data_IF_542480718052
#
_entry.id   IF_542480718052
#
_cell.length_a   1.000
_cell.length_b   1.000
_cell.length_c   1.000
_cell.angle_alpha   90.00
_cell.angle_beta   90.00
_cell.angle_gamma   90.00
#
_symmetry.space_group_name_H-M   'P 1'
#
loop_
_entity.id
_entity.type
_entity.pdbx_description
1 polymer ?
#
# COMPACT_ATOMS: atom_id res chain seq x y z
N UNK A 1 -23.10 88.09 -9.24
CA UNK A 1 -24.58 87.22 -9.39
C UNK A 1 -24.44 86.01 -8.73
N UNK A 2 -24.93 84.82 -7.44
CA UNK A 2 -25.88 85.25 -6.60
C UNK A 2 -26.22 83.97 -6.10
N UNK A 3 -25.85 83.16 -4.95
CA UNK A 3 -26.63 82.07 -4.44
C UNK A 3 -27.10 81.04 -5.22
N UNK A 4 -27.08 79.65 -4.81
CA UNK A 4 -27.63 79.16 -3.59
C UNK A 4 -27.11 77.83 -3.20
N UNK A 5 -27.27 77.80 -1.64
CA UNK A 5 -27.42 76.46 -1.28
C UNK A 5 -29.21 76.88 -0.51
N UNK A 6 -29.76 75.53 0.24
CA UNK A 6 -29.12 74.39 0.79
C UNK A 6 -30.11 73.22 0.49
N UNK A 7 -30.46 71.91 0.97
CA UNK A 7 -30.52 71.74 2.81
C UNK A 7 -30.58 70.32 3.07
N UNK A 8 -30.15 70.14 4.49
CA UNK A 8 -30.42 69.52 5.33
C UNK A 8 -31.42 68.63 5.54
N UNK A 9 -31.59 67.29 5.51
CA UNK A 9 -32.61 66.68 6.75
C UNK A 9 -32.04 65.83 8.13
N UNK A 10 -32.42 65.11 8.80
CA UNK A 10 -31.87 64.26 9.92
C UNK A 10 -33.17 64.07 10.94
N UNK A 11 -32.56 62.56 11.41
CA UNK A 11 -33.80 61.72 12.03
C UNK A 11 -32.89 60.84 13.18
N UNK A 12 -32.73 61.41 13.90
CA UNK A 12 -32.26 60.16 15.44
C UNK A 12 -33.62 60.05 16.16
N UNK A 13 -33.57 58.67 16.38
CA UNK A 13 -34.02 58.24 17.67
C UNK A 13 -33.41 57.24 18.15
N UNK A 14 -32.96 57.68 19.42
CA UNK A 14 -32.70 56.62 20.62
C UNK A 14 -34.14 55.43 21.44
N UNK A 15 -33.62 54.41 21.58
CA UNK A 15 -34.09 54.39 23.23
C UNK A 15 -33.06 53.23 23.64
N UNK A 16 -33.17 53.46 25.20
CA UNK A 16 -32.69 52.46 25.91
C UNK A 16 -33.62 51.78 26.22
N UNK A 17 -33.63 50.36 26.91
CA UNK A 17 -33.39 50.53 28.30
C UNK A 17 -32.83 49.16 28.96
N UNK A 18 -32.51 49.45 29.79
CA UNK A 18 -31.87 47.66 30.37
C UNK A 18 -32.80 47.37 31.70
N UNK A 19 -31.75 46.23 32.80
CA UNK A 19 -32.76 45.66 33.85
C UNK A 19 -33.38 44.14 33.81
N UNK A 20 -33.46 43.15 34.47
CA UNK A 20 -32.85 42.69 35.05
C UNK A 20 -32.96 41.34 36.16
N UNK A 21 -31.86 40.27 36.20
CA UNK A 21 -31.77 39.61 37.45
C UNK A 21 -32.94 38.36 37.69
N UNK A 22 -32.31 37.47 38.39
CA UNK A 22 -32.82 36.26 39.33
C UNK A 22 -33.64 35.25 38.85
N UNK A 23 -32.96 34.25 39.07
CA UNK A 23 -32.77 32.74 39.25
C UNK A 23 -34.45 32.11 39.57
N UNK A 24 -34.12 31.23 39.30
CA UNK A 24 -34.49 29.86 40.74
C UNK A 24 -33.83 28.40 40.14
N UNK A 25 -33.39 27.36 41.35
CA UNK A 25 -33.39 26.13 40.97
C UNK A 25 -34.58 25.52 41.54
N UNK A 26 -35.13 24.23 40.65
CA UNK A 26 -35.99 23.52 41.18
C UNK A 26 -35.78 21.76 41.30
N UNK A 27 -35.27 21.22 42.52
CA UNK A 27 -35.23 19.58 42.33
C UNK A 27 -36.30 19.26 42.32
N UNK A 28 -36.73 17.84 41.94
CA UNK A 28 -37.32 16.93 42.35
C UNK A 28 -37.18 15.06 42.16
N UNK A 29 -37.37 14.84 42.95
CA UNK A 29 -36.85 13.62 43.30
C UNK A 29 -37.96 12.28 42.63
N UNK A 30 -36.99 10.84 43.03
CA UNK A 30 -37.63 9.59 42.98
C UNK A 30 -37.61 8.78 41.55
N UNK A 31 -37.57 7.42 41.63
CA UNK A 31 -37.48 6.40 42.88
C UNK A 31 -36.73 5.08 42.30
N UNK A 32 -36.54 4.12 43.53
CA UNK A 32 -35.92 2.93 42.86
C UNK A 32 -37.21 2.09 42.75
N UNK A 33 -37.09 1.28 41.96
CA UNK A 33 -37.54 -0.30 42.05
C UNK A 33 -37.08 -1.21 41.58
N UNK A 34 -37.00 -2.58 41.96
CA UNK A 34 -36.51 -3.46 41.30
C UNK A 34 -37.60 -4.83 40.11
N UNK A 35 -36.60 -5.50 39.81
CA UNK A 35 -37.15 -6.15 38.45
C UNK A 35 -35.66 -7.41 38.09
N UNK A 36 -36.22 -8.32 38.29
CA UNK A 36 -35.51 -9.67 37.49
C UNK A 36 -35.74 -10.29 36.84
N UNK A 37 -34.93 -10.08 35.39
CA UNK A 37 -35.74 -11.33 34.75
C UNK A 37 -34.27 -11.98 34.22
N UNK A 38 -34.05 -13.55 33.95
CA UNK A 38 -32.99 -14.19 33.71
C UNK A 38 -33.00 -14.29 32.41
N UNK A 39 -31.81 -14.36 31.56
CA UNK A 39 -31.36 -15.16 30.44
C UNK A 39 -30.54 -15.71 30.71
N UNK A 40 -29.95 -16.90 29.45
CA UNK A 40 -29.32 -18.13 29.91
C UNK A 40 -27.59 -17.22 29.23
N UNK A 41 -26.88 -17.73 29.66
CA UNK A 41 -24.93 -17.62 29.61
C UNK A 41 -25.12 -18.61 28.39
N UNK A 42 -25.30 -18.64 27.24
CA UNK A 42 -24.04 -18.87 25.95
C UNK A 42 -22.95 -18.40 26.48
N UNK A 43 -21.95 -19.15 27.04
CA UNK A 43 -20.23 -18.40 26.49
C UNK A 43 -19.91 -18.93 25.46
N UNK A 44 -19.15 -17.81 24.97
CA UNK A 44 -18.06 -18.32 24.09
C UNK A 44 -17.15 -18.79 24.39
N UNK A 45 -17.05 -19.52 23.81
CA UNK A 45 -15.68 -20.80 23.87
C UNK A 45 -14.61 -19.34 23.35
N UNK A 46 -13.51 -19.68 24.20
CA UNK A 46 -12.35 -18.75 24.21
C UNK A 46 -12.12 -19.09 22.74
N UNK A 47 -11.48 -18.03 21.70
CA UNK A 47 -10.92 -17.89 20.87
C UNK A 47 -9.74 -17.70 21.45
N UNK A 48 -8.75 -18.94 20.93
CA UNK A 48 -6.93 -19.15 21.68
C UNK A 48 -6.62 -18.00 20.41
N UNK A 49 -6.09 -17.04 20.75
CA UNK A 49 -5.68 -15.77 20.27
C UNK A 49 -3.76 -16.22 20.15
N UNK A 50 -3.68 -17.13 18.96
CA UNK A 50 -2.07 -17.47 18.75
C UNK A 50 -1.75 -16.14 18.35
N UNK A 51 -0.59 -15.56 19.24
CA UNK A 51 0.02 -14.58 19.05
C UNK A 51 1.14 -14.73 18.17
N UNK A 52 1.09 -13.58 16.82
CA UNK A 52 2.01 -13.67 16.21
C UNK A 52 3.40 -13.01 16.71
N UNK A 53 4.38 -14.00 17.22
CA UNK A 53 6.14 -13.53 17.23
C UNK A 53 6.58 -13.71 15.82
N UNK A 54 6.38 -13.18 15.44
CA UNK A 54 7.56 -13.36 14.24
C UNK A 54 7.38 -12.30 13.02
N UNK A 55 8.40 -11.45 13.78
CA UNK A 55 9.37 -10.02 13.57
C UNK A 55 9.90 -10.39 11.87
N UNK A 56 9.25 -9.91 10.88
CA UNK A 56 9.03 -9.40 9.44
C UNK A 56 10.42 -8.15 9.63
N UNK A 57 11.61 -9.25 8.92
CA UNK A 57 12.74 -7.87 8.81
C UNK A 57 12.99 -8.16 7.39
N UNK A 58 13.62 -7.34 6.83
CA UNK A 58 13.87 -7.19 5.20
C UNK A 58 15.46 -7.44 4.78
N UNK A 59 15.65 -8.90 4.65
CA UNK A 59 16.91 -9.47 4.32
C UNK A 59 17.03 -9.75 2.74
N UNK A 60 18.15 -9.01 2.69
CA UNK A 60 17.84 -9.42 1.11
C UNK A 60 18.75 -10.76 0.67
N UNK A 61 18.17 -12.18 0.76
CA UNK A 61 18.54 -13.10 -0.22
C UNK A 61 19.00 -12.56 -1.12
N UNK A 62 20.04 -12.83 -1.22
CA UNK A 62 21.14 -13.19 -2.86
C UNK A 62 20.48 -13.85 -4.16
N UNK A 63 20.31 -14.13 -4.88
CA UNK A 63 20.26 -15.35 -5.76
C UNK A 63 20.63 -16.45 -5.55
N UNK A 64 20.55 -17.62 -5.68
CA UNK A 64 20.95 -18.97 -5.71
C UNK A 64 21.86 -18.86 -6.83
N UNK A 65 23.24 -19.31 -6.80
CA UNK A 65 23.71 -19.55 -7.76
C UNK A 65 23.90 -21.29 -8.04
N UNK A 66 22.98 -21.01 -9.22
CA UNK A 66 22.88 -21.79 -10.28
C UNK A 66 24.07 -22.73 -10.75
N UNK A 67 24.27 -23.93 -10.24
CA UNK A 67 25.26 -25.25 -10.47
C UNK A 67 25.92 -25.44 -11.41
N UNK A 68 27.21 -25.33 -12.11
CA UNK A 68 27.85 -25.70 -13.65
C UNK A 68 27.36 -27.32 -13.19
N UNK A 69 27.38 -27.35 -15.45
CA UNK A 69 27.43 -28.67 -15.54
C UNK A 69 28.78 -29.27 -15.62
N UNK A 70 28.93 -30.38 -15.30
CA UNK A 70 29.94 -31.45 -15.39
C UNK A 70 29.88 -32.27 -16.29
N UNK A 71 30.35 -32.87 -17.36
CA UNK A 71 30.46 -34.15 -17.75
C UNK A 71 30.99 -35.04 -17.04
N UNK A 72 30.62 -36.49 -17.07
CA UNK A 72 31.67 -37.90 -16.42
C UNK A 72 30.45 -38.53 -17.14
N UNK A 73 32.01 -39.96 -17.31
CA UNK A 73 30.30 -40.99 -18.44
C UNK A 73 29.88 -42.25 -17.75
N UNK A 74 28.51 -42.43 -18.41
CA UNK A 74 28.23 -44.34 -18.66
C UNK A 74 28.68 -44.91 -17.60
N UNK A 75 27.68 -45.52 -17.16
CA UNK A 75 27.49 -47.31 -16.93
C UNK A 75 25.96 -47.70 -16.92
N UNK A 76 25.53 -48.84 -17.85
CA UNK A 76 24.42 -49.54 -17.99
C UNK A 76 23.93 -50.34 -17.01
N UNK A 77 22.74 -49.72 -16.57
CA UNK A 77 22.19 -50.59 -15.45
C UNK A 77 20.84 -51.11 -15.52
N UNK A 78 20.23 -52.33 -16.02
CA UNK A 78 18.82 -52.90 -16.28
C UNK A 78 17.61 -51.56 -16.19
N UNK A 79 17.13 -51.62 -17.67
CA UNK A 79 15.40 -51.30 -17.64
C UNK A 79 14.45 -51.78 -17.17
N UNK A 80 14.19 -51.22 -15.66
CA UNK A 80 12.75 -51.44 -14.86
C UNK A 80 11.80 -50.75 -15.71
N UNK A 81 11.06 -50.90 -16.36
CA UNK A 81 10.09 -50.07 -16.86
C UNK A 81 9.31 -49.50 -15.46
N UNK A 82 8.42 -48.41 -15.36
CA UNK A 82 7.86 -48.02 -14.62
C UNK A 82 6.30 -48.10 -15.00
N UNK A 83 5.38 -49.41 -14.59
CA UNK A 83 4.25 -49.04 -15.03
C UNK A 83 3.51 -47.32 -14.30
N UNK A 84 3.13 -46.60 -15.42
CA UNK A 84 2.71 -45.64 -15.02
C UNK A 84 0.97 -45.99 -14.37
N UNK A 85 1.41 -46.14 -13.33
CA UNK A 85 -0.24 -45.97 -12.75
C UNK A 85 -0.62 -44.54 -12.70
N UNK A 86 -1.11 -44.24 -13.94
CA UNK A 86 -1.87 -43.13 -14.32
C UNK A 86 -3.24 -43.11 -14.02
N UNK A 87 -3.13 -42.85 -12.59
CA UNK A 87 -4.33 -42.51 -11.93
C UNK A 87 -4.18 -40.65 -12.76
N UNK A 88 -5.79 -40.32 -13.54
CA UNK A 88 -5.96 -38.98 -14.55
C UNK A 88 -5.51 -38.08 -13.26
N UNK A 89 -4.53 -36.97 -13.81
CA UNK A 89 -4.12 -35.97 -12.83
C UNK A 89 -5.52 -35.13 -12.62
N UNK A 90 -6.33 -35.55 -11.43
CA UNK A 90 -6.86 -34.52 -11.09
C UNK A 90 -7.13 -33.03 -11.23
N UNK A 91 -8.02 -32.58 -11.68
CA UNK A 91 -7.23 -31.32 -12.21
C UNK A 91 -7.76 -30.58 -10.83
N UNK A 92 -7.33 -30.19 -9.70
CA UNK A 92 -7.06 -29.91 -8.09
C UNK A 92 -7.55 -28.30 -8.88
N UNK A 93 -8.38 -27.83 -8.62
CA UNK A 93 -8.89 -26.00 -8.91
C UNK A 93 -7.63 -25.17 -8.20
N UNK A 94 -6.99 -24.62 -8.38
CA UNK A 94 -6.08 -23.53 -7.83
C UNK A 94 -7.40 -23.23 -6.73
N UNK A 95 -7.09 -22.59 -5.63
CA UNK A 95 -7.37 -21.73 -4.57
C UNK A 95 -7.42 -20.42 -4.81
N UNK A 96 -8.81 -20.08 -4.82
CA UNK A 96 -8.88 -18.35 -5.18
C UNK A 96 -9.50 -17.96 -3.52
N UNK A 97 -8.80 -16.66 -2.97
CA UNK A 97 -9.93 -16.00 -2.31
C UNK A 97 -9.68 -14.54 -2.76
N UNK A 98 -10.55 -13.76 -2.11
CA UNK A 98 -10.59 -12.01 -2.94
C UNK A 98 -11.23 -11.15 -1.32
N UNK A 99 -10.50 -10.58 -0.96
CA UNK A 99 -11.32 -9.12 0.01
C UNK A 99 -11.16 -7.73 -0.82
N UNK A 100 -11.96 -6.67 -0.31
CA UNK A 100 -11.86 -5.48 -0.36
C UNK A 100 -10.71 -4.67 0.56
N UNK A 101 -9.68 -4.09 0.07
CA UNK A 101 -8.86 -3.86 1.03
C UNK A 101 -7.87 -2.38 0.24
N UNK A 102 -7.22 -1.21 1.31
CA UNK A 102 -6.52 -0.22 1.15
C UNK A 102 -7.04 0.19 0.01
N UNK A 103 -8.53 0.43 -0.25
CA UNK A 103 -9.23 0.87 -1.44
C UNK A 103 -9.17 0.33 -2.79
N UNK A 104 -8.78 -0.98 -2.87
CA UNK A 104 -8.63 -1.57 -4.22
C UNK A 104 -9.13 -3.38 -3.64
N UNK A 105 -9.43 -4.22 -4.70
CA UNK A 105 -9.93 -5.53 -4.81
C UNK A 105 -8.52 -6.24 -4.53
N UNK A 106 -7.86 -7.10 -3.73
CA UNK A 106 -7.38 -8.05 -3.24
C UNK A 106 -7.59 -9.36 -3.76
N UNK A 107 -6.77 -10.18 -4.84
CA UNK A 107 -6.93 -11.92 -4.91
C UNK A 107 -5.86 -12.73 -4.51
N UNK A 108 -5.69 -13.72 -4.43
CA UNK A 108 -5.11 -14.57 -3.91
C UNK A 108 -5.34 -16.02 -4.77
N UNK A 109 -4.41 -16.24 -5.39
CA UNK A 109 -4.57 -17.83 -5.84
C UNK A 109 -2.95 -18.46 -5.53
N UNK A 110 -3.48 -19.39 -4.92
CA UNK A 110 -2.68 -20.73 -4.47
C UNK A 110 -2.42 -22.00 -5.30
N UNK A 111 -1.46 -22.53 -5.53
CA UNK A 111 -1.68 -24.09 -6.09
C UNK A 111 -1.66 -24.53 -5.02
N UNK A 112 -2.77 -25.45 -4.57
CA UNK A 112 -3.22 -26.57 -3.89
C UNK A 112 -2.35 -27.61 -3.23
N UNK A 113 -1.64 -28.05 -4.36
CA UNK A 113 -0.53 -29.20 -4.41
C UNK A 113 1.20 -29.23 -3.60
N UNK A 114 0.92 -27.42 -3.00
CA UNK A 114 2.59 -27.01 -2.26
C UNK A 114 2.10 -27.45 -1.12
N UNK A 115 0.58 -27.40 -0.56
CA UNK A 115 0.01 -27.16 0.75
C UNK A 115 0.77 -28.44 1.69
N UNK A 116 1.10 -28.01 3.09
CA UNK A 116 1.57 -28.96 3.89
C UNK A 116 0.10 -29.78 4.42
N UNK A 117 -0.37 -30.41 3.50
CA UNK A 117 -1.87 -30.98 3.96
C UNK A 117 -1.67 -32.14 5.45
N UNK A 118 -0.47 -32.25 5.82
CA UNK A 118 -0.25 -32.98 7.34
C UNK A 118 -1.02 -32.45 8.69
N UNK A 119 -0.81 -30.56 7.90
CA UNK A 119 -1.30 -29.26 9.70
C UNK A 119 -2.11 -28.53 8.91
N UNK A 120 -1.71 -28.16 7.39
CA UNK A 120 -2.73 -26.89 6.89
C UNK A 120 -3.08 -27.47 5.68
N UNK A 121 -4.75 -26.91 5.26
CA UNK A 121 -5.31 -27.10 3.71
C UNK A 121 -4.57 -25.85 3.32
N UNK A 122 -5.13 -25.55 1.91
CA UNK A 122 -4.36 -24.36 1.12
C UNK A 122 -5.63 -23.30 1.17
N UNK A 123 -6.74 -23.75 1.89
CA UNK A 123 -8.01 -23.15 2.05
C UNK A 123 -7.55 -22.12 3.68
N UNK A 124 -6.94 -23.09 4.23
CA UNK A 124 -6.84 -22.35 5.96
C UNK A 124 -5.99 -21.30 6.00
N UNK A 125 -4.75 -21.53 4.90
CA UNK A 125 -3.51 -20.77 4.62
C UNK A 125 -4.08 -19.89 3.98
N UNK A 126 -5.20 -19.86 2.63
CA UNK A 126 -5.53 -18.55 2.24
C UNK A 126 -6.77 -17.41 3.41
N UNK A 127 -7.40 -18.35 3.90
CA UNK A 127 -8.13 -17.53 4.70
C UNK A 127 -7.49 -16.67 5.91
N UNK A 128 -6.15 -17.24 6.29
CA UNK A 128 -5.56 -16.64 7.30
C UNK A 128 -4.69 -15.46 6.67
N UNK A 129 -4.10 -15.41 4.62
CA UNK A 129 -3.90 -14.48 4.26
C UNK A 129 -4.65 -13.44 4.26
N UNK A 130 -5.90 -13.84 4.25
CA UNK A 130 -6.95 -12.37 3.99
C UNK A 130 -7.15 -11.67 5.50
N UNK A 131 -6.65 -12.80 6.00
CA UNK A 131 -7.19 -11.98 7.38
C UNK A 131 -6.01 -11.04 8.16
N UNK A 132 -4.64 -11.47 7.48
CA UNK A 132 -3.08 -10.55 7.47
C UNK A 132 -3.71 -9.37 6.52
N UNK A 133 -4.30 -9.07 5.41
CA UNK A 133 -4.60 -7.85 4.59
C UNK A 133 -5.85 -7.26 5.20
N UNK A 134 -6.47 -7.85 5.89
CA UNK A 134 -7.56 -7.27 6.96
C UNK A 134 -6.63 -6.56 7.98
N UNK A 135 -5.88 -7.16 8.50
CA UNK A 135 -5.16 -6.55 9.73
C UNK A 135 -4.62 -5.41 9.22
N UNK A 136 -3.69 -5.32 8.30
CA UNK A 136 -3.09 -3.93 7.70
C UNK A 136 -3.86 -3.55 7.47
N UNK A 137 -4.86 -3.22 6.42
CA UNK A 137 -5.69 -2.32 6.01
C UNK A 137 -6.48 -2.06 6.87
N UNK A 138 -6.67 -2.67 8.82
CA UNK A 138 -7.02 -1.52 9.61
C UNK A 138 -6.26 -0.83 10.63
N UNK A 139 -4.98 -0.82 10.20
CA UNK A 139 -3.76 -0.36 10.85
C UNK A 139 -3.23 0.53 9.84
N UNK A 140 -3.00 0.56 8.44
CA UNK A 140 -2.40 1.23 7.36
C UNK A 140 -3.82 2.69 7.05
N UNK A 141 -4.65 2.48 7.19
CA UNK A 141 -5.76 3.35 6.45
C UNK A 141 -6.22 4.79 7.58
N UNK A 142 -6.00 5.49 6.49
CA UNK A 142 -5.70 6.92 6.99
C UNK A 142 -7.77 7.13 7.08
N UNK A 143 -8.33 6.34 6.78
CA UNK A 143 -10.10 6.80 6.93
C UNK A 143 -10.42 6.30 8.07
N UNK A 144 -9.82 5.15 8.99
CA UNK A 144 -10.22 4.88 9.93
C UNK A 144 -10.06 5.25 11.01
N UNK A 145 -11.18 6.09 12.18
CA UNK A 145 -10.32 6.69 13.33
C UNK A 145 -9.58 6.07 14.24
N UNK A 146 -9.84 4.34 14.17
CA UNK A 146 -8.93 3.40 15.23
C UNK A 146 -7.78 3.05 14.81
N UNK A 147 -7.32 3.27 13.40
CA UNK A 147 -6.20 3.13 13.12
C UNK A 147 -5.19 3.52 13.62
N UNK A 148 -4.01 2.58 13.79
CA UNK A 148 -2.53 3.18 13.86
C UNK A 148 -1.94 4.25 13.44
N UNK A 149 -2.31 4.58 12.27
CA UNK A 149 -1.98 5.57 11.35
C UNK A 149 -2.69 7.06 11.52
N UNK A 150 -3.89 6.67 11.83
CA UNK A 150 -5.00 7.72 12.36
C UNK A 150 -4.90 8.60 13.40
N UNK A 151 -4.18 7.62 14.27
CA UNK A 151 -3.79 8.05 15.90
C UNK A 151 -2.42 8.86 15.64
N UNK A 152 -1.69 8.56 14.63
CA UNK A 152 0.23 8.84 14.79
C UNK A 152 -0.33 10.42 14.41
N UNK A 153 -1.52 10.35 13.28
CA UNK A 153 -1.61 11.83 12.40
C UNK A 153 -2.27 12.50 13.15
N UNK A 154 -3.27 12.25 13.54
CA UNK A 154 -4.13 13.17 15.21
C UNK A 154 -3.08 13.39 16.44
N UNK A 155 -1.84 12.62 16.29
CA UNK A 155 -0.72 13.41 18.14
C UNK A 155 -0.15 14.25 18.17
N UNK A 156 0.07 15.17 19.23
CA UNK A 156 0.40 16.42 18.92
C UNK A 156 1.89 16.78 18.28
N UNK A 157 2.67 17.10 17.41
CA UNK A 157 3.94 17.40 17.54
C UNK A 157 4.50 17.05 18.22
N UNK A 158 5.92 16.54 18.51
CA UNK A 158 6.81 16.41 19.39
C UNK A 158 6.53 15.36 20.61
N UNK A 159 4.93 15.08 20.14
CA UNK A 159 4.75 13.83 21.45
C UNK A 159 5.32 12.23 20.53
N UNK A 160 5.35 11.75 21.60
CA UNK A 160 5.68 10.07 20.88
C UNK A 160 4.84 9.09 20.94
N UNK A 161 4.62 8.16 20.09
CA UNK A 161 3.94 7.49 19.83
C UNK A 161 4.15 5.92 19.93
N UNK A 162 3.92 5.37 21.04
CA UNK A 162 4.37 3.87 20.89
C UNK A 162 3.83 3.16 19.68
N UNK A 163 4.58 2.38 18.74
CA UNK A 163 4.25 1.46 17.55
C UNK A 163 5.04 -0.12 18.19
N UNK A 164 4.53 -0.83 17.08
CA UNK A 164 4.80 -2.52 17.60
C UNK A 164 5.87 -2.64 16.48
N UNK A 165 6.49 -3.62 16.32
CA UNK A 165 7.90 -3.93 15.58
C UNK A 165 7.47 -3.94 14.01
N UNK A 166 6.50 -4.49 13.45
CA UNK A 166 6.07 -4.29 12.03
C UNK A 166 5.92 -3.04 11.78
N UNK A 167 5.63 -2.11 12.07
CA UNK A 167 5.14 -1.01 11.62
C UNK A 167 6.63 0.08 11.93
N UNK A 168 7.47 -0.71 12.45
CA UNK A 168 8.49 -0.02 12.74
C UNK A 168 9.30 -0.64 11.96
N UNK A 169 9.49 -1.57 11.37
CA UNK A 169 10.28 -1.86 10.48
C UNK A 169 10.08 -1.38 9.12
N UNK A 170 8.63 -1.20 8.96
CA UNK A 170 7.74 -0.56 7.80
C UNK A 170 8.04 1.27 7.52
N UNK A 171 7.99 1.65 8.99
CA UNK A 171 8.38 3.36 9.09
C UNK A 171 9.56 3.23 8.74
N UNK A 172 10.93 2.20 9.26
CA UNK A 172 12.26 2.54 8.67
C UNK A 172 12.60 1.94 7.17
N UNK A 173 11.80 1.25 6.36
CA UNK A 173 11.98 1.02 5.51
C UNK A 173 11.36 2.12 4.54
N UNK A 174 10.72 3.03 4.76
CA UNK A 174 9.87 4.45 4.22
C UNK A 174 10.90 5.51 4.34
N UNK A 175 11.92 5.68 5.26
CA UNK A 175 13.13 6.12 5.89
C UNK A 175 13.85 6.12 4.89
N UNK A 176 14.33 4.88 4.84
CA UNK A 176 15.39 4.16 4.07
C UNK A 176 14.58 4.80 2.43
N UNK A 177 13.75 4.52 1.55
CA UNK A 177 13.16 4.58 0.23
C UNK A 177 13.17 6.20 0.34
N UNK A 178 12.87 7.25 1.01
CA UNK A 178 12.99 8.27 1.21
C UNK A 178 14.25 8.92 0.07
N UNK A 179 15.42 8.47 1.05
CA UNK A 179 16.67 8.47 1.22
C UNK A 179 17.47 8.14 0.22
N UNK A 180 17.09 7.10 -0.18
CA UNK A 180 17.34 6.62 -2.09
C UNK A 180 16.29 7.17 -3.02
N UNK A 181 15.31 8.13 -3.16
CA UNK A 181 15.07 8.31 -4.19
C UNK A 181 14.90 10.30 -4.08
N UNK A 182 16.13 10.58 -2.72
CA UNK A 182 16.54 11.89 -2.65
C UNK A 182 15.06 13.10 -1.80
N UNK A 183 13.34 12.04 -1.60
CA UNK A 183 12.85 12.59 -1.12
C UNK A 183 11.31 12.31 -2.39
N UNK A 184 11.41 11.53 -3.52
CA UNK A 184 10.31 11.68 -4.55
C UNK A 184 9.36 10.25 -4.07
N UNK A 185 9.87 9.44 -3.08
CA UNK A 185 9.42 8.95 -2.07
C UNK A 185 9.07 9.26 -1.20
N UNK A 186 7.97 9.72 -0.35
CA UNK A 186 7.81 10.21 0.89
C UNK A 186 6.83 9.95 1.66
N UNK A 187 6.18 9.00 2.78
CA UNK A 187 4.84 9.03 3.16
C UNK A 187 4.48 9.85 3.62
N UNK A 188 5.33 10.82 4.41
CA UNK A 188 4.54 12.45 4.53
C UNK A 188 4.13 13.16 3.37
N UNK A 189 3.94 12.57 2.12
CA UNK A 189 3.46 13.37 0.92
C UNK A 189 2.02 13.12 1.52
N UNK A 190 1.24 12.56 2.30
CA UNK A 190 0.01 12.97 2.80
C UNK A 190 -0.80 14.23 3.34
N UNK A 191 0.21 15.28 4.10
CA UNK A 191 0.17 16.75 4.20
C UNK A 191 -0.08 17.20 2.65
N UNK A 192 0.67 16.91 1.77
CA UNK A 192 0.30 17.35 0.37
C UNK A 192 -0.89 16.94 -0.41
N UNK A 193 -1.10 15.55 -0.15
CA UNK A 193 -2.56 15.53 -0.23
C UNK A 193 -3.89 16.09 0.42
N UNK A 194 -3.44 16.32 1.83
CA UNK A 194 -4.70 16.87 2.26
C UNK A 194 -4.63 18.52 1.84
N UNK A 195 -3.36 19.28 2.05
CA UNK A 195 -3.72 20.86 0.96
C UNK A 195 -4.20 20.86 -0.61
N UNK A 196 -4.29 19.53 -1.11
CA UNK A 196 -4.18 19.57 -2.33
C UNK A 196 -6.12 18.57 -2.45
N UNK A 197 -6.85 18.95 -1.60
CA UNK A 197 -8.06 18.55 -1.72
C UNK A 197 -8.01 16.94 -1.49
N UNK A 198 -7.15 16.02 -1.77
CA UNK A 198 -7.43 14.48 -2.03
C UNK A 198 -8.12 13.94 -0.71
N UNK A 199 -8.21 14.80 0.44
CA UNK A 199 -8.32 14.61 1.89
C UNK A 199 -9.55 15.09 2.44
N UNK A 200 -10.44 15.65 1.82
CA UNK A 200 -11.24 16.65 2.15
C UNK A 200 -11.44 18.28 1.77
N UNK A 201 -12.31 19.49 2.43
CA UNK A 201 -11.82 20.55 2.14
C UNK A 201 -10.19 21.10 3.15
N UNK A 202 -9.46 21.56 1.82
CA UNK A 202 -8.33 22.11 2.41
C UNK A 202 -8.13 23.06 3.79
N UNK A 203 -7.87 23.21 4.56
CA UNK A 203 -8.12 24.16 5.60
C UNK A 203 -6.37 25.45 5.02
N UNK A 204 -7.32 26.72 5.22
CA UNK A 204 -6.67 28.19 4.30
C UNK A 204 -5.47 28.56 5.33
N UNK A 205 -4.62 27.21 5.91
CA UNK A 205 -3.21 27.33 6.30
C UNK A 205 -2.72 26.67 5.83
N UNK A 206 -2.87 25.75 5.01
CA UNK A 206 -2.47 24.52 4.40
C UNK A 206 -1.50 25.12 3.05
N UNK A 207 -1.45 26.41 2.79
CA UNK A 207 -0.81 26.79 1.53
C UNK A 207 1.05 27.26 1.97
N UNK A 208 1.02 27.53 2.92
CA UNK A 208 2.34 27.69 3.15
C UNK A 208 3.13 26.53 4.11
N UNK A 209 3.58 25.23 3.64
CA UNK A 209 3.72 23.93 4.10
C UNK A 209 5.36 23.64 3.85
N UNK A 210 5.99 23.46 4.48
CA UNK A 210 7.82 23.64 4.84
C UNK A 210 8.22 22.75 3.72
N UNK A 211 8.29 22.99 2.78
CA UNK A 211 8.60 22.10 1.58
C UNK A 211 9.77 20.60 1.97
N UNK A 212 10.59 20.63 2.68
CA UNK A 212 11.47 19.55 3.02
C UNK A 212 10.58 18.71 4.07
N UNK A 213 10.03 17.55 3.52
CA UNK A 213 9.31 16.76 4.12
C UNK A 213 10.25 15.52 4.14
N UNK A 214 11.29 15.44 4.01
CA UNK A 214 12.34 14.47 4.11
C UNK A 214 12.35 14.00 6.18
N UNK A 215 12.45 15.32 6.99
CA UNK A 215 12.58 15.05 8.11
C UNK A 215 11.53 14.72 8.62
N UNK A 216 10.37 14.57 8.13
CA UNK A 216 8.68 14.55 8.98
C UNK A 216 8.74 13.99 10.17
N UNK A 217 9.09 12.60 10.39
CA UNK A 217 9.14 11.96 11.19
C UNK A 217 10.44 11.63 12.15
N UNK A 218 10.20 11.42 13.40
CA UNK A 218 11.49 10.49 14.21
C UNK A 218 11.26 9.43 14.33
N UNK A 219 11.85 8.11 14.87
CA UNK A 219 12.20 7.01 15.00
C UNK A 219 12.81 6.93 16.32
N UNK A 220 12.59 6.17 17.57
CA UNK A 220 13.33 5.70 18.98
C UNK A 220 12.94 4.13 18.52
N UNK A 221 14.31 3.48 18.24
CA UNK A 221 14.28 1.51 18.10
C UNK A 221 14.45 1.39 19.73
N UNK A 222 14.37 1.82 20.63
CA UNK A 222 14.54 1.84 22.42
C UNK A 222 13.40 2.06 22.98
N UNK A 223 12.46 3.21 22.64
CA UNK A 223 11.15 3.07 23.18
C UNK A 223 9.83 2.57 22.18
N UNK A 224 10.20 2.26 20.90
CA UNK A 224 9.21 2.00 19.80
C UNK A 224 8.33 2.79 19.64
N UNK A 225 8.57 4.09 19.31
CA UNK A 225 7.78 5.06 19.02
C UNK A 225 8.21 5.67 17.92
N UNK A 226 7.38 6.18 17.39
CA UNK A 226 7.19 7.30 16.46
C UNK A 226 6.77 8.70 16.98
N UNK A 227 7.43 10.15 16.16
CA UNK A 227 7.16 11.78 16.73
C UNK A 227 7.33 12.54 15.66
N UNK A 228 5.89 12.46 15.03
CA UNK A 228 5.79 13.80 14.41
C UNK A 228 6.53 15.02 14.68
N UNK A 229 7.37 15.69 13.38
CA UNK A 229 8.33 17.25 13.49
C UNK A 229 7.59 18.00 13.19
N UNK A 230 5.62 18.27 13.10
CA UNK A 230 5.59 19.20 12.87
C UNK A 230 3.81 18.98 12.63
N UNK A 231 2.97 19.77 13.15
CA UNK A 231 1.48 19.28 13.45
C UNK A 231 0.89 19.50 12.01
N UNK A 232 1.33 19.57 11.04
CA UNK A 232 0.95 19.92 9.40
C UNK A 232 0.87 18.21 8.89
N UNK A 233 2.19 17.31 9.39
CA UNK A 233 2.68 16.87 9.00
C UNK A 233 1.82 14.91 9.25
N UNK A 234 1.31 14.75 7.92
CA UNK A 234 0.29 13.41 7.73
C UNK A 234 0.93 12.47 6.85
N UNK A 235 0.71 10.98 7.80
CA UNK A 235 1.51 10.22 7.08
C UNK A 235 0.59 9.28 5.85
N UNK A 236 0.89 9.10 4.40
CA UNK A 236 0.22 8.19 4.07
C UNK A 236 0.57 7.25 3.49
N UNK A 237 0.44 6.07 3.73
CA UNK A 237 0.96 4.44 3.16
C UNK A 237 0.68 4.27 1.56
N UNK A 238 -0.63 5.04 0.94
CA UNK A 238 -0.78 4.59 -0.08
C UNK A 238 0.04 3.78 -1.47
N UNK A 239 1.12 4.74 -1.24
CA UNK A 239 2.10 4.43 -2.39
C UNK A 239 3.13 3.14 -1.96
N UNK A 240 3.28 2.75 -0.66
CA UNK A 240 3.76 1.36 -0.61
C UNK A 240 2.91 0.22 0.30
N UNK A 241 1.68 0.53 0.67
CA UNK A 241 1.04 -0.73 1.78
C UNK A 241 0.54 -1.98 1.34
N UNK A 242 0.27 -1.79 -0.08
CA UNK A 242 -0.33 -3.02 -1.06
C UNK A 242 0.86 -3.61 -1.25
N UNK A 243 2.21 -3.34 -1.71
CA UNK A 243 2.99 -4.02 -1.84
C UNK A 243 3.88 -4.86 -0.60
N UNK A 244 3.75 -3.87 0.37
CA UNK A 244 4.23 -4.17 1.54
C UNK A 244 3.61 -5.68 2.59
N UNK A 245 2.14 -5.63 2.03
CA UNK A 245 0.87 -6.37 2.22
C UNK A 245 1.80 -7.52 1.34
N UNK A 246 2.28 -7.36 0.32
CA UNK A 246 2.27 -8.75 -0.75
C UNK A 246 3.56 -9.54 -0.04
N UNK A 247 4.27 -8.64 0.44
CA UNK A 247 5.81 -9.10 1.26
C UNK A 247 5.77 -9.63 2.08
N UNK A 248 4.86 -9.65 3.25
CA UNK A 248 4.41 -10.19 3.87
C UNK A 248 3.81 -11.50 3.35
N UNK A 249 2.41 -11.31 2.85
CA UNK A 249 2.06 -12.81 2.37
C UNK A 249 3.12 -13.53 1.87
N UNK A 250 3.79 -13.26 0.67
CA UNK A 250 5.13 -13.84 0.44
C UNK A 250 5.97 -14.24 1.64
N UNK A 251 6.28 -13.71 2.74
CA UNK A 251 6.90 -14.55 3.84
C UNK A 251 6.22 -15.40 4.67
N UNK A 252 4.82 -15.52 4.45
CA UNK A 252 4.11 -16.38 5.17
C UNK A 252 3.95 -18.33 4.02
N UNK A 253 4.17 -17.62 3.08
CA UNK A 253 4.16 -18.60 1.77
C UNK A 253 5.48 -19.40 1.55
N UNK A 254 6.02 -18.78 2.05
CA UNK A 254 7.84 -19.50 2.49
C UNK A 254 7.71 -19.91 3.59
N UNK A 255 7.45 -19.57 4.63
CA UNK A 255 6.89 -20.68 5.89
C UNK A 255 6.06 -21.31 5.44
N UNK A 256 5.14 -21.54 5.03
CA UNK A 256 4.18 -22.81 4.44
C UNK A 256 4.81 -23.69 3.26
N UNK A 257 5.45 -23.46 2.81
CA UNK A 257 6.56 -24.24 2.04
C UNK A 257 5.15 -24.02 0.54
N UNK A 258 4.33 -23.17 0.32
CA UNK A 258 3.65 -22.97 -0.68
C UNK A 258 4.83 -21.88 -2.17
N UNK A 259 4.98 -23.04 -3.56
CA UNK A 259 5.60 -22.38 -4.03
C UNK A 259 5.48 -21.86 -5.48
N UNK A 260 3.88 -22.11 -5.58
CA UNK A 260 3.34 -21.36 -6.32
C UNK A 260 2.23 -20.68 -6.01
N UNK A 261 2.19 -19.20 -5.95
CA UNK A 261 1.34 -18.30 -5.50
C UNK A 261 1.53 -16.84 -6.72
N UNK A 262 0.08 -16.55 -6.66
CA UNK A 262 0.16 -15.27 -7.53
C UNK A 262 -0.64 -14.22 -6.75
N UNK A 263 -0.14 -13.32 -6.56
CA UNK A 263 -1.29 -12.47 -5.09
C UNK A 263 -1.23 -11.35 -5.98
N UNK A 264 -2.58 -10.19 -5.87
CA UNK A 264 -2.13 -9.06 -6.62
C UNK A 264 -3.64 -7.84 -5.46
N UNK A 265 -2.94 -7.02 -5.35
CA UNK A 265 -3.69 -5.69 -4.55
C UNK A 265 -4.45 -4.45 -5.71
N UNK A 266 -5.39 -4.92 -6.69
CA UNK A 266 -6.07 -4.30 -7.95
C UNK A 266 -4.81 -4.25 -9.07
N UNK A 267 -4.71 -3.40 -9.70
CA UNK A 267 -3.71 -3.07 -10.87
C UNK A 267 -2.39 -2.81 -10.80
N UNK A 268 -2.38 -2.33 -9.76
CA UNK A 268 -1.31 -1.35 -8.99
C UNK A 268 0.27 -2.27 -8.70
N UNK A 269 0.05 -3.42 -7.59
CA UNK A 269 0.59 -4.16 -7.57
C UNK A 269 0.37 -5.43 -7.31
N UNK A 270 1.16 -5.93 -7.74
CA UNK A 270 1.51 -8.00 -8.18
C UNK A 270 2.76 -8.54 -7.32
N UNK A 271 2.67 -10.06 -6.98
CA UNK A 271 3.78 -10.43 -6.47
C UNK A 271 3.23 -11.30 -7.16
N UNK A 272 4.10 -12.42 -7.38
CA UNK A 272 4.46 -13.56 -8.15
C UNK A 272 5.41 -14.64 -7.56
N UNK A 273 4.79 -15.82 -7.03
CA UNK A 273 6.07 -16.81 -6.26
C UNK A 273 6.07 -17.73 -6.80
N UNK A 274 7.35 -18.35 -7.82
CA UNK A 274 7.27 -19.42 -8.68
C UNK A 274 6.51 -19.02 -10.25
N UNK A 275 6.75 -20.32 -10.82
CA UNK A 275 5.81 -20.23 -12.18
C UNK A 275 4.59 -20.90 -11.49
N UNK A 276 3.96 -20.98 -12.55
CA UNK A 276 2.22 -21.79 -12.49
C UNK A 276 2.93 -23.59 -12.95
N UNK A 277 2.19 -24.41 -12.40
CA UNK A 277 3.02 -25.77 -12.04
C UNK A 277 3.03 -26.64 -13.43
N UNK A 278 3.09 -25.49 -14.49
CA UNK A 278 2.80 -26.61 -15.47
C UNK A 278 4.28 -25.68 -16.37
N UNK A 279 5.15 -25.03 -15.39
CA UNK A 279 6.59 -24.23 -15.66
C UNK A 279 6.06 -22.68 -16.40
N UNK A 280 5.07 -22.16 -16.90
CA UNK A 280 4.80 -21.14 -17.55
C UNK A 280 5.06 -19.99 -16.46
N UNK A 281 5.32 -19.04 -16.47
CA UNK A 281 5.74 -17.82 -15.83
C UNK A 281 4.07 -17.57 -15.59
N UNK A 282 3.62 -16.56 -14.61
CA UNK A 282 2.65 -15.53 -14.40
C UNK A 282 2.68 -14.68 -15.57
N UNK A 283 1.42 -14.15 -15.94
CA UNK A 283 1.53 -12.95 -17.11
C UNK A 283 1.04 -11.86 -16.40
N UNK A 284 1.51 -10.46 -16.57
CA UNK A 284 0.80 -9.67 -16.33
C UNK A 284 0.46 -8.43 -16.84
N UNK A 285 -0.06 -7.45 -17.56
CA UNK A 285 -0.90 -7.01 -18.83
C UNK A 285 -0.21 -5.30 -18.11
N UNK A 286 -0.22 -4.62 -18.47
CA UNK A 286 0.86 -3.33 -18.14
C UNK A 286 0.62 -2.32 -19.07
N UNK A 287 0.06 -2.44 -19.76
CA UNK A 287 -0.33 -1.24 -20.63
C UNK A 287 -1.68 -1.48 -20.93
N UNK A 288 -2.72 -0.51 -21.46
CA UNK A 288 -4.35 -1.16 -22.20
C UNK A 288 -3.82 -1.51 -23.66
N UNK A 289 -2.88 -1.69 -23.88
CA UNK A 289 -2.56 -2.56 -25.45
C UNK A 289 -2.28 -3.82 -24.80
N UNK A 290 -2.83 -5.17 -25.38
CA UNK A 290 -2.72 -6.23 -25.12
C UNK A 290 -1.45 -7.11 -25.29
N UNK A 291 -0.60 -6.46 -25.45
CA UNK A 291 1.20 -6.72 -25.73
C UNK A 291 1.93 -6.97 -24.93
N UNK A 292 1.87 -5.44 -24.18
CA UNK A 292 2.99 -5.11 -23.11
C UNK A 292 2.32 -5.87 -21.87
N UNK A 293 3.36 -7.64 -21.87
CA UNK A 293 3.02 -8.07 -20.80
C UNK A 293 4.77 -8.43 -19.75
N UNK A 294 4.38 -8.43 -18.52
CA UNK A 294 5.77 -9.44 -17.68
C UNK A 294 5.36 -10.27 -17.33
N UNK A 295 6.58 -11.31 -17.52
CA UNK A 295 6.57 -12.35 -17.07
C UNK A 295 7.26 -12.49 -15.90
N UNK A 296 6.47 -12.69 -14.44
CA UNK A 296 6.68 -12.82 -13.11
C UNK A 296 6.79 -14.19 -13.18
N UNK A 297 8.35 -14.30 -12.49
CA UNK A 297 8.46 -16.05 -11.44
C UNK A 297 8.24 -15.13 -9.99
N UNK A 298 9.33 -15.58 -9.69
CA UNK A 298 9.54 -14.98 -7.86
C UNK A 298 10.07 -13.86 -7.85
N UNK A 299 9.21 -12.85 -8.63
CA UNK A 299 9.60 -11.24 -8.18
C UNK A 299 8.33 -10.22 -8.33
N UNK A 300 8.17 -9.45 -7.73
CA UNK A 300 6.73 -8.52 -7.80
C UNK A 300 7.12 -7.37 -8.95
N UNK A 301 5.71 -6.97 -8.55
CA UNK A 301 5.41 -5.52 -9.93
C UNK A 301 4.72 -4.82 -9.25
N UNK A 302 5.48 -3.35 -9.45
CA UNK A 302 4.65 -1.97 -9.42
C UNK A 302 4.31 -1.40 -9.88
N UNK A 303 2.99 -0.82 -9.81
CA UNK A 303 2.49 0.48 -11.21
C UNK A 303 2.21 1.52 -10.54
N UNK A 304 2.84 2.88 -11.26
CA UNK A 304 2.36 3.98 -10.75
C UNK A 304 1.46 4.79 -11.57
N UNK A 305 0.33 5.11 -12.29
CA UNK A 305 -0.44 5.76 -13.03
C UNK A 305 -0.78 7.45 -12.50
N UNK A 306 -0.06 8.17 -13.21
CA UNK A 306 -0.35 9.23 -13.23
C UNK A 306 -1.77 10.06 -12.80
N UNK A 307 -2.43 9.14 -13.90
CA UNK A 307 -4.39 9.95 -13.75
C UNK A 307 -5.23 8.93 -13.15
N UNK A 308 -4.33 7.96 -12.61
CA UNK A 308 -5.20 7.09 -11.49
C UNK A 308 -6.20 7.53 -10.43
N UNK A 309 -6.19 8.77 -10.17
CA UNK A 309 -7.42 9.62 -9.78
C UNK A 309 -6.51 11.08 -9.39
N UNK A 310 -7.93 11.53 -9.97
CA UNK A 310 -8.07 13.27 -10.08
C UNK A 310 -8.66 13.83 -9.01
N UNK A 311 -8.16 14.75 -8.67
CA UNK A 311 -8.91 15.86 -7.80
C UNK A 311 -10.02 16.76 -8.75
N UNK A 312 -11.01 17.92 -7.57
CA UNK A 312 -11.97 18.56 -8.46
C UNK A 312 -11.48 19.64 -9.68
N UNK A 313 -9.91 19.97 -9.55
CA UNK A 313 -8.91 20.43 -10.37
C UNK A 313 -8.30 19.85 -11.85
N UNK A 314 -8.83 18.82 -11.90
CA UNK A 314 -8.54 17.83 -12.36
C UNK A 314 -6.68 17.34 -12.24
N UNK A 315 -6.27 17.24 -11.18
CA UNK A 315 -4.50 17.22 -10.79
C UNK A 315 -4.49 16.04 -10.46
N UNK A 316 -3.34 15.10 -10.90
CA UNK A 316 -3.40 14.01 -10.41
C UNK A 316 -2.89 13.63 -8.80
N UNK A 317 -3.22 12.75 -7.88
CA UNK A 317 -2.55 12.56 -6.96
C UNK A 317 -1.45 12.11 -6.51
N UNK A 318 -0.63 11.72 -7.62
CA UNK A 318 0.97 11.64 -7.37
C UNK A 318 1.35 13.04 -7.00
N UNK A 319 2.03 13.42 -5.63
CA UNK A 319 2.51 15.23 -5.05
C UNK A 319 3.73 14.39 -5.08
N UNK A 320 4.71 15.71 -5.51
CA UNK A 320 6.34 16.02 -5.30
C UNK A 320 6.52 16.70 -4.37
N UNK A 321 7.09 15.61 -3.15
CA UNK A 321 7.67 15.74 -2.05
C UNK A 321 8.42 17.36 -1.91
N UNK A 322 9.06 17.26 -3.02
CA UNK A 322 10.18 18.47 -3.16
C UNK A 322 9.78 19.83 -3.80
N UNK A 323 8.82 20.05 -4.61
CA UNK A 323 7.89 21.01 -5.17
C UNK A 323 6.48 21.42 -3.91
N UNK A 324 5.84 20.59 -3.54
CA UNK A 324 4.62 21.01 -2.63
C UNK A 324 3.65 20.89 -3.64
N UNK A 325 3.61 20.72 -4.80
CA UNK A 325 2.63 20.79 -6.34
C UNK A 325 2.55 19.30 -6.44
N UNK A 326 1.22 18.96 -7.36
CA UNK A 326 1.06 17.68 -8.53
C UNK A 326 2.27 17.69 -9.22
N UNK A 327 2.53 16.07 -8.99
CA UNK A 327 3.49 15.94 -10.48
C UNK A 327 3.69 16.24 -10.96
N UNK A 328 4.21 16.90 -11.88
CA UNK A 328 4.35 17.13 -13.88
C UNK A 328 4.61 16.36 -14.87
N UNK A 329 4.52 15.37 -14.42
CA UNK A 329 4.62 13.75 -15.43
C UNK A 329 4.12 13.58 -16.63
N UNK A 330 5.32 13.61 -17.78
CA UNK A 330 5.23 13.11 -18.43
C UNK A 330 4.86 11.69 -18.93
N UNK A 331 4.77 10.96 -18.08
CA UNK A 331 4.60 9.60 -17.57
C UNK A 331 3.11 8.79 -17.62
N UNK A 332 2.28 8.57 -18.59
CA UNK A 332 1.41 7.88 -18.16
C UNK A 332 1.05 6.73 -17.20
N UNK A 333 2.43 5.95 -17.33
CA UNK A 333 2.55 4.85 -16.51
C UNK A 333 3.77 4.40 -16.28
N UNK A 334 4.42 4.38 -14.73
CA UNK A 334 5.99 3.57 -14.89
C UNK A 334 5.39 1.98 -14.45
N UNK A 335 6.45 1.23 -14.67
CA UNK A 335 6.60 -0.32 -14.32
C UNK A 335 7.75 -0.46 -13.65
N UNK A 336 7.88 -0.93 -12.49
CA UNK A 336 8.56 -1.44 -11.85
C UNK A 336 8.84 -2.62 -11.55
N UNK A 337 9.92 -3.44 -11.60
CA UNK A 337 9.78 -4.99 -11.31
C UNK A 337 11.09 -4.72 -9.80
N UNK A 338 11.19 -5.52 -9.44
CA UNK A 338 11.70 -6.00 -8.03
C UNK A 338 11.53 -7.24 -7.36
N UNK A 339 12.19 -8.11 -6.36
CA UNK A 339 12.11 -9.04 -5.61
C UNK A 339 10.84 -8.85 -4.22
N UNK A 340 10.92 -7.42 -4.15
CA UNK A 340 10.57 -6.89 -2.91
C UNK A 340 9.01 -6.32 -3.43
N UNK A 341 7.74 -6.21 -2.83
CA UNK A 341 6.68 -5.41 -4.05
C UNK A 341 6.51 -3.85 -3.03
N UNK A 342 7.07 -3.94 -1.93
CA UNK A 342 7.09 -2.87 -1.44
C UNK A 342 8.03 -1.67 -2.06
N UNK A 343 8.90 -2.37 -2.57
CA UNK A 343 10.50 -1.47 -3.03
C UNK A 343 9.88 -1.12 -4.53
N UNK A 344 8.92 -2.22 -4.79
CA UNK A 344 8.45 -1.84 -6.45
C UNK A 344 7.66 -0.87 -6.47
N UNK A 345 6.45 -0.86 -5.78
CA UNK A 345 5.36 -0.12 -5.43
C UNK A 345 5.95 1.71 -5.17
N UNK A 346 6.89 1.36 -4.32
CA UNK A 346 7.95 2.78 -3.98
C UNK A 346 8.62 3.53 -5.01
N UNK A 347 9.39 2.92 -5.61
CA UNK A 347 9.91 3.30 -6.81
C UNK A 347 9.24 3.67 -7.97
N UNK A 348 8.22 2.91 -8.13
CA UNK A 348 7.54 3.03 -9.31
C UNK A 348 6.62 4.62 -9.07
N UNK A 349 6.26 4.80 -7.66
CA UNK A 349 5.84 6.06 -7.67
C UNK A 349 6.94 7.30 -7.27
N UNK A 350 8.24 7.13 -6.97
CA UNK A 350 9.47 8.40 -7.09
C UNK A 350 9.81 8.65 -8.42
N UNK A 351 9.99 7.57 -9.64
CA UNK A 351 9.75 7.66 -10.75
C UNK A 351 8.70 8.99 -11.57
N UNK A 352 7.64 8.54 -10.89
CA UNK A 352 6.65 9.07 -11.71
C UNK A 352 6.61 10.63 -10.98
N UNK A 353 7.17 11.39 -9.91
CA UNK A 353 7.67 12.17 -9.85
C UNK A 353 9.11 12.54 -10.61
N UNK A 354 10.17 12.32 -10.47
CA UNK A 354 11.39 12.02 -10.89
C UNK A 354 12.15 10.81 -11.83
N UNK A 355 11.66 11.12 -12.98
CA UNK A 355 12.35 9.92 -14.37
C UNK A 355 13.69 10.02 -14.04
N UNK A 356 14.29 10.96 -13.90
CA UNK A 356 15.84 10.84 -13.77
C UNK A 356 16.74 10.14 -12.91
N UNK A 357 15.97 9.50 -11.66
CA UNK A 357 16.15 8.40 -11.07
C UNK A 357 16.48 7.10 -11.29
N UNK A 358 15.73 6.48 -12.68
CA UNK A 358 15.91 5.49 -13.24
C UNK A 358 16.47 4.56 -13.81
N UNK A 359 18.14 5.14 -13.74
CA UNK A 359 19.47 4.71 -13.76
C UNK A 359 19.85 4.07 -12.13
N UNK A 360 19.77 4.99 -11.11
CA UNK A 360 20.13 4.75 -9.90
C UNK A 360 19.29 3.52 -9.18
N UNK A 361 17.70 3.62 -9.89
CA UNK A 361 17.22 2.78 -8.79
C UNK A 361 17.06 1.56 -9.80
N UNK A 362 17.72 1.03 -10.95
CA UNK A 362 18.34 0.08 -11.58
C UNK A 362 19.21 -0.30 -10.81
N UNK A 363 20.80 0.04 -10.61
CA UNK A 363 21.59 -0.18 -9.79
C UNK A 363 21.21 -0.58 -8.18
N UNK A 364 20.01 -0.35 -7.86
CA UNK A 364 19.25 -0.98 -6.63
C UNK A 364 19.02 -2.41 -6.75
N UNK A 365 18.86 -3.05 -8.47
CA UNK A 365 18.26 -4.30 -8.87
C UNK A 365 16.79 -4.46 -9.12
N UNK A 366 16.09 -3.25 -9.55
CA UNK A 366 14.39 -3.16 -10.13
C UNK A 366 14.82 -2.67 -11.71
N UNK A 367 13.90 -3.63 -11.98
CA UNK A 367 13.54 -3.41 -13.64
C UNK A 367 13.02 -2.46 -13.87
N UNK A 368 12.44 -1.23 -14.62
CA UNK A 368 11.65 0.08 -15.28
C UNK A 368 11.68 0.25 -16.36
N UNK A 369 10.23 0.20 -16.65
CA UNK A 369 9.71 0.96 -17.68
C UNK A 369 8.77 2.24 -17.63
N UNK A 370 8.85 2.97 -18.84
CA UNK A 370 8.40 4.69 -18.64
C UNK A 370 7.59 4.78 -20.01
N UNK A 371 6.22 4.46 -19.56
CA UNK A 371 5.36 4.73 -20.84
C UNK A 371 4.45 6.30 -20.86
N UNK A 372 4.90 6.74 -21.31
CA UNK A 372 4.37 8.26 -21.65
C UNK A 372 2.80 7.86 -22.51
N UNK A 373 2.45 7.03 -23.53
CA UNK A 373 1.27 6.39 -23.89
C UNK A 373 1.47 5.32 -23.61
N UNK A 374 -0.23 4.82 -24.17
CA UNK A 374 -0.02 2.95 -24.05
C UNK A 374 0.64 2.16 -25.15
N UNK A 375 1.29 3.01 -25.91
CA UNK A 375 2.26 2.26 -26.78
C UNK A 375 3.72 2.57 -26.81
N UNK A 376 4.17 3.92 -25.91
CA UNK A 376 5.16 4.35 -26.38
C UNK A 376 6.33 4.02 -24.43
N UNK A 377 6.91 3.42 -25.12
CA UNK A 377 8.36 3.07 -24.01
C UNK A 377 9.29 4.13 -24.25
N UNK A 378 9.52 4.86 -23.40
CA UNK A 378 10.66 6.28 -23.51
C UNK A 378 11.94 5.55 -22.91
N UNK A 379 11.89 5.10 -21.65
CA UNK A 379 13.06 4.16 -21.22
C UNK A 379 12.41 2.77 -20.93
N UNK A 380 13.63 2.03 -21.10
CA UNK A 380 13.84 0.29 -20.97
C UNK A 380 14.65 -0.25 -20.60
N UNK A 381 15.66 -0.33 -18.94
CA UNK A 381 16.08 -1.17 -18.76
C UNK A 381 15.41 -2.47 -18.26
N UNK A 382 14.41 -2.66 -19.11
CA UNK A 382 13.67 -4.42 -18.79
C UNK A 382 14.08 -4.76 -20.30
N UNK A 383 14.43 -4.54 -21.23
CA UNK A 383 14.46 -5.23 -22.39
C UNK A 383 15.10 -6.77 -22.05
N UNK A 384 15.66 -7.22 -21.43
CA UNK A 384 16.64 -8.46 -21.05
C UNK A 384 15.13 -9.23 -20.08
N UNK A 385 14.23 -8.28 -19.27
CA UNK A 385 13.20 -9.09 -18.78
C UNK A 385 11.79 -8.96 -19.32
N UNK A 386 11.42 -7.70 -19.68
CA UNK A 386 10.13 -8.13 -20.59
C UNK A 386 10.12 -9.17 -21.25
N UNK A 387 9.47 -10.01 -21.44
CA UNK A 387 8.50 -10.61 -22.82
C UNK A 387 7.61 -9.75 -23.37
N UNK A 388 8.50 -8.44 -24.09
CA UNK A 388 7.69 -7.62 -24.94
C UNK A 388 7.21 -8.24 -26.06
N UNK A 389 6.14 -9.31 -26.22
CA UNK A 389 5.42 -10.00 -27.04
C UNK A 389 4.56 -8.81 -27.76
N UNK A 390 5.53 -7.75 -28.57
CA UNK A 390 4.94 -7.26 -30.14
C UNK A 390 4.31 -8.71 -30.78
N UNK A 391 2.83 -9.42 -30.85
CA UNK A 391 2.25 -9.82 -31.83
C UNK A 391 3.10 -9.45 -32.75
N UNK A 392 3.57 -10.52 -33.40
CA UNK A 392 3.50 -11.33 -35.16
C UNK A 392 2.47 -10.70 -35.39
N UNK A 393 1.89 -9.72 -36.04
CA UNK A 393 0.88 -9.06 -36.83
C UNK A 393 0.89 -9.92 -37.89
N UNK A 394 -0.31 -11.18 -37.90
CA UNK A 394 -0.13 -12.07 -38.99
C UNK A 394 -0.32 -11.38 -40.34
N UNK A 395 -0.17 -12.06 -41.21
CA UNK A 395 0.42 -11.54 -42.28
C UNK A 395 -0.71 -12.75 -43.21
#
# INVERSE_FOLDING_TARGET
>A
MSKSAPSVSSSTISNQNASSARTSAMTRTHSDSTGSSASARVSPQRATSISHPRSWSPSISQPDPCGKVMHSASTQTRCVRPRPDSQPLRTVGLVHRSLNAMGCRFELVLDPRDAPHDRFSAEAIADELVELIQDWHDRLSIFLPTSIVSRINASPAGVPVRIDQDLFELLRLCQRLCNETDGAFNIAAGTLMHAHGFRGQPIAQDRDIPVDLRHAYDLDPEAMTITRNGEHISLDFGAIAKGFVLDLISHELRMYQIKHAFIHGGSSSVLARGTQHDSRPWRVQVSDTPDLRVNLGSTALGISEHQGRMNEENRGHIMDPVSGLPAESHAHRVVCTHPSAAIADAYATALSVRPDLTDRLHEHGCSIAILNNDADIESACIRDRLGVFTNPISN
#
